data_IF_361958792519
#
_entry.id   IF_361958792519
#
_cell.length_a   1.000
_cell.length_b   1.000
_cell.length_c   1.000
_cell.angle_alpha   90.00
_cell.angle_beta   90.00
_cell.angle_gamma   90.00
#
_symmetry.space_group_name_H-M   'P 1'
#
loop_
_entity.id
_entity.type
_entity.pdbx_description
1 polymer ?
#
# COMPACT_ATOMS: atom_id res chain seq x y z
N UNK A 1 -5.34 -21.59 16.53
CA UNK A 1 -4.90 -20.97 17.57
C UNK A 1 -3.13 -20.41 17.56
N UNK A 2 -2.69 -19.37 17.73
CA UNK A 2 -1.55 -18.83 18.08
C UNK A 2 -0.52 -19.63 17.19
N UNK A 3 0.35 -19.15 16.20
CA UNK A 3 2.09 -18.63 16.37
C UNK A 3 2.42 -17.63 15.10
N UNK A 4 1.34 -16.67 15.03
CA UNK A 4 1.85 -15.36 14.24
C UNK A 4 2.50 -14.20 15.31
N UNK A 5 2.94 -14.82 16.59
CA UNK A 5 3.27 -13.44 17.53
C UNK A 5 4.38 -13.91 18.09
N UNK A 6 5.10 -14.57 17.78
CA UNK A 6 6.87 -14.71 18.09
C UNK A 6 7.15 -14.21 16.60
N UNK A 7 7.98 -13.05 17.82
CA UNK A 7 8.94 -11.90 16.90
C UNK A 7 8.73 -10.54 16.23
N UNK A 8 7.99 -9.89 16.92
CA UNK A 8 7.67 -8.81 15.89
C UNK A 8 8.81 -7.76 15.28
N UNK A 9 10.14 -7.75 15.78
CA UNK A 9 11.39 -7.87 15.14
C UNK A 9 11.94 -8.14 14.02
N UNK A 10 11.43 -9.70 14.06
CA UNK A 10 11.99 -10.56 13.08
C UNK A 10 11.21 -11.10 12.34
N UNK A 11 9.51 -10.27 12.31
CA UNK A 11 8.34 -10.02 11.06
C UNK A 11 8.70 -8.89 10.66
N UNK A 12 8.75 -7.81 11.33
CA UNK A 12 9.12 -6.76 10.83
C UNK A 12 10.65 -6.65 10.21
N UNK A 13 11.44 -7.33 10.05
CA UNK A 13 12.45 -6.92 9.44
C UNK A 13 12.71 -7.50 8.16
N UNK A 14 12.03 -8.68 8.09
CA UNK A 14 11.66 -9.71 6.90
C UNK A 14 10.27 -8.93 6.31
N UNK A 15 9.23 -8.45 7.08
CA UNK A 15 8.29 -7.90 6.26
C UNK A 15 8.77 -6.27 5.59
N UNK A 16 9.95 -5.49 6.44
CA UNK A 16 10.31 -4.34 5.77
C UNK A 16 11.08 -4.82 4.37
N UNK A 17 11.79 -5.91 4.20
CA UNK A 17 12.62 -6.38 2.91
C UNK A 17 11.69 -6.57 1.90
N UNK A 18 10.35 -7.59 2.19
CA UNK A 18 9.68 -8.20 1.10
C UNK A 18 8.90 -7.26 0.81
N UNK A 19 8.67 -5.71 1.81
CA UNK A 19 7.39 -4.86 1.43
C UNK A 19 8.58 -3.48 0.58
N UNK A 20 9.99 -3.80 0.80
CA UNK A 20 10.83 -3.00 -0.05
C UNK A 20 10.58 -3.60 -1.62
N UNK A 21 10.87 -4.97 -1.71
CA UNK A 21 10.98 -5.77 -3.01
C UNK A 21 9.58 -5.61 -4.19
N UNK A 22 8.43 -5.69 -3.16
CA UNK A 22 7.50 -5.74 -3.54
C UNK A 22 7.20 -4.11 -4.39
N UNK A 23 7.54 -2.77 -3.08
CA UNK A 23 7.29 -1.53 -3.89
C UNK A 23 8.40 -1.12 -4.99
N UNK A 24 9.17 -1.92 -5.12
CA UNK A 24 9.74 -2.19 -6.63
C UNK A 24 9.09 -2.54 -7.32
N UNK A 25 8.71 -3.82 -7.50
CA UNK A 25 7.70 -4.13 -8.30
C UNK A 25 6.74 -3.80 -8.94
N UNK A 26 6.37 -2.35 -8.22
CA UNK A 26 4.92 -1.77 -8.25
C UNK A 26 5.26 -0.47 -8.75
N UNK A 27 6.59 -0.31 -9.17
CA UNK A 27 7.27 1.23 -9.68
C UNK A 27 6.96 2.32 -8.24
N UNK A 28 7.27 2.00 -6.98
CA UNK A 28 7.15 2.81 -6.10
C UNK A 28 5.67 3.16 -5.63
N UNK A 29 4.50 2.28 -6.33
CA UNK A 29 2.94 2.84 -5.60
C UNK A 29 2.78 1.94 -4.22
N UNK A 30 2.32 2.19 -3.21
CA UNK A 30 2.56 1.87 -2.26
C UNK A 30 0.62 1.22 -2.30
N UNK A 31 -0.18 2.06 -2.69
CA UNK A 31 -1.34 1.36 -2.98
C UNK A 31 -1.00 0.00 -3.71
N UNK A 32 -0.52 -0.16 -4.51
CA UNK A 32 -0.48 -0.99 -5.84
C UNK A 32 0.20 -2.48 -4.93
N UNK A 33 1.47 -1.98 -4.44
CA UNK A 33 1.80 -2.70 -3.33
C UNK A 33 0.96 -3.51 -2.29
N UNK A 34 0.26 -2.98 -1.75
CA UNK A 34 -0.27 -3.28 -0.41
C UNK A 34 -1.80 -4.15 -1.02
N UNK A 35 -2.18 -3.89 -2.01
CA UNK A 35 -3.31 -4.68 -3.06
C UNK A 35 -2.26 -5.83 -3.18
N UNK A 36 -1.08 -6.22 -4.08
CA UNK A 36 -0.31 -7.24 -4.38
C UNK A 36 -0.37 -8.10 -2.98
N UNK A 37 0.35 -7.38 -1.97
CA UNK A 37 0.30 -7.91 -0.32
C UNK A 37 -1.03 -8.90 -0.14
N UNK A 38 -1.96 -8.30 0.07
CA UNK A 38 -2.96 -8.66 0.33
C UNK A 38 -3.98 -9.34 -0.50
N UNK A 39 -4.06 -9.19 -1.57
CA UNK A 39 -5.29 -10.16 -2.74
C UNK A 39 -4.04 -10.96 -3.87
N UNK A 40 -2.77 -10.84 -3.45
CA UNK A 40 -1.59 -11.12 -4.24
C UNK A 40 -1.22 -10.54 -5.59
N UNK A 41 0.02 -11.02 -5.96
CA UNK A 41 0.47 -9.85 -7.12
C UNK A 41 0.06 -9.96 -8.41
N UNK A 42 -0.72 -11.41 -8.86
CA UNK A 42 -1.16 -11.41 -10.15
C UNK A 42 -3.01 -10.70 -10.16
N UNK A 43 -3.73 -9.75 -8.84
CA UNK A 43 -4.57 -9.31 -8.55
C UNK A 43 -4.52 -7.75 -9.66
N UNK A 44 -2.91 -7.22 -9.22
CA UNK A 44 -3.12 -5.92 -9.71
C UNK A 44 -2.71 -5.65 -10.95
N UNK A 45 -2.28 -6.71 -11.74
CA UNK A 45 -2.38 -5.89 -12.93
C UNK A 45 -3.78 -6.38 -14.24
N UNK A 46 -4.34 -7.41 -13.41
CA UNK A 46 -6.09 -7.53 -14.03
C UNK A 46 -6.72 -6.28 -13.77
N UNK A 47 -6.19 -5.46 -12.22
CA UNK A 47 -7.46 -4.08 -11.99
C UNK A 47 -7.13 -3.35 -12.72
N UNK A 48 -5.37 -3.17 -13.00
CA UNK A 48 -5.12 -2.15 -13.65
C UNK A 48 -5.80 -2.36 -15.24
N UNK A 49 -5.94 -3.51 -15.62
CA UNK A 49 -6.58 -3.73 -16.54
C UNK A 49 -8.08 -3.63 -17.19
N UNK A 50 -9.06 -3.63 -16.03
CA UNK A 50 -10.07 -3.40 -16.19
C UNK A 50 -9.94 -1.78 -15.56
N UNK A 51 -9.77 -1.21 -14.61
CA UNK A 51 -9.87 0.17 -14.37
C UNK A 51 -8.67 0.96 -14.19
N UNK A 52 -8.08 0.68 -15.70
CA UNK A 52 -6.60 1.77 -15.61
C UNK A 52 -5.59 2.04 -14.46
N UNK A 53 -4.59 2.28 -14.94
CA UNK A 53 -3.37 2.43 -13.88
C UNK A 53 -3.41 3.79 -13.00
N UNK A 54 -3.67 3.42 -11.64
CA UNK A 54 -3.92 4.64 -10.96
C UNK A 54 -2.45 5.85 -10.69
N UNK A 55 -1.31 4.93 -10.91
CA UNK A 55 -0.33 6.01 -10.43
C UNK A 55 0.15 7.08 -11.64
N UNK A 56 0.33 7.94 -10.66
CA UNK A 56 0.33 10.03 -11.29
C UNK A 56 -0.79 10.54 -11.69
N UNK A 57 -2.40 9.69 -10.78
CA UNK A 57 -3.39 10.43 -10.98
C UNK A 57 -3.68 10.97 -9.91
N UNK A 58 -4.59 12.29 -10.44
CA UNK A 58 -5.17 13.16 -8.99
C UNK A 58 -5.58 12.05 -7.74
N UNK A 59 -5.65 12.87 -6.94
CA UNK A 59 -5.98 11.88 -5.60
C UNK A 59 -7.11 11.41 -5.56
N UNK A 60 -8.72 12.25 -5.99
CA UNK A 60 -9.84 11.69 -6.03
C UNK A 60 -9.87 10.86 -7.50
N UNK A 61 -9.12 10.81 -8.38
CA UNK A 61 -9.04 9.31 -9.20
C UNK A 61 -8.73 8.07 -8.46
N UNK A 62 -7.63 8.50 -7.39
CA UNK A 62 -6.98 7.39 -7.50
C UNK A 62 -7.58 6.69 -6.02
N UNK A 63 -8.45 7.28 -5.11
CA UNK A 63 -9.42 7.32 -3.80
C UNK A 63 -10.65 6.03 -4.51
N UNK A 64 -11.11 6.89 -5.74
CA UNK A 64 -12.25 5.97 -6.46
C UNK A 64 -11.75 4.80 -6.67
N UNK A 65 -10.79 4.82 -7.46
CA UNK A 65 -9.74 3.49 -7.89
C UNK A 65 -9.77 2.53 -6.79
N UNK A 66 -9.35 2.63 -5.79
CA UNK A 66 -9.42 1.84 -4.25
C UNK A 66 -10.87 1.43 -4.15
N UNK A 67 -11.83 2.43 -4.16
CA UNK A 67 -13.18 1.76 -3.88
C UNK A 67 -13.60 1.01 -5.14
N UNK A 68 -13.01 0.76 -6.23
CA UNK A 68 -13.43 -0.18 -7.03
C UNK A 68 -12.84 -1.32 -6.89
N UNK A 69 -12.17 -1.57 -6.00
CA UNK A 69 -11.26 -2.79 -5.27
C UNK A 69 -12.40 -4.19 -4.82
N UNK A 70 -12.94 -5.03 -5.47
CA UNK A 70 -13.84 -6.19 -5.63
C UNK A 70 -13.83 -6.67 -4.14
N UNK A 71 -12.70 -6.85 -3.78
CA UNK A 71 -12.33 -7.52 -2.49
C UNK A 71 -12.81 -6.56 -0.72
N UNK A 72 -13.76 -6.27 -0.66
CA UNK A 72 -13.67 -5.68 0.67
C UNK A 72 -12.66 -5.40 1.98
N UNK A 73 -12.48 -6.83 2.04
CA UNK A 73 -10.95 -6.85 2.84
C UNK A 73 -9.70 -5.97 2.15
N UNK A 74 -9.80 -6.54 0.98
CA UNK A 74 -8.45 -5.65 0.49
C UNK A 74 -8.77 -4.06 0.45
N UNK A 75 -9.63 -3.58 0.39
CA UNK A 75 -10.10 -2.25 0.33
C UNK A 75 -9.78 -1.89 1.65
N UNK A 76 -10.15 -2.08 2.61
CA UNK A 76 -10.14 -2.12 4.23
C UNK A 76 -9.04 -2.02 4.51
N UNK A 77 -8.19 -2.95 3.57
CA UNK A 77 -6.25 -3.19 4.11
C UNK A 77 -5.38 -1.99 3.59
N UNK A 78 -5.60 -1.33 2.24
CA UNK A 78 -5.29 -0.78 1.59
C UNK A 78 -5.42 0.82 3.07
N UNK A 79 -6.81 0.78 2.79
CA UNK A 79 -6.95 2.57 3.92
C UNK A 79 -6.90 2.24 4.89
N UNK A 80 -6.51 1.14 5.88
CA UNK A 80 -6.13 1.15 6.51
C UNK A 80 -4.44 1.17 7.11
N UNK A 81 -3.52 0.84 6.17
CA UNK A 81 -2.11 0.62 6.32
C UNK A 81 -1.64 2.04 5.71
N UNK A 82 -2.26 2.78 4.89
CA UNK A 82 -2.16 3.98 4.74
C UNK A 82 -2.38 5.34 5.43
N UNK A 83 -3.30 5.09 6.82
CA UNK A 83 -3.55 5.62 7.63
C UNK A 83 -2.68 5.55 8.42
N UNK A 84 -2.19 4.38 8.68
CA UNK A 84 -1.25 4.12 9.99
C UNK A 84 -0.05 3.99 9.72
N UNK A 85 0.53 4.43 8.17
CA UNK A 85 1.73 5.24 7.93
C UNK A 85 1.97 6.54 8.08
N UNK A 86 0.35 7.26 7.96
CA UNK A 86 0.91 8.79 8.35
C UNK A 86 0.80 8.70 9.92
N UNK A 87 -0.46 7.63 10.29
CA UNK A 87 0.46 7.81 12.37
C UNK A 87 1.99 7.64 12.47
N UNK A 88 2.68 6.77 12.07
CA UNK A 88 3.80 6.33 11.97
C UNK A 88 4.50 7.81 11.91
N UNK A 89 4.85 8.36 10.29
CA UNK A 89 5.55 9.21 9.66
C UNK A 89 5.34 10.75 10.93
N UNK A 90 4.07 11.00 11.29
CA UNK A 90 4.06 11.78 12.49
C UNK A 90 4.66 11.34 13.78
N UNK A 91 4.56 11.03 14.17
CA UNK A 91 5.34 10.19 15.33
C UNK A 91 6.95 10.10 15.63
N UNK A 92 7.25 9.48 14.17
CA UNK A 92 8.97 9.55 13.72
C UNK A 92 9.22 10.78 13.82
N UNK A 93 8.64 12.07 13.66
CA UNK A 93 8.59 13.64 13.29
C UNK A 93 8.93 13.66 11.52
N UNK A 94 8.55 12.74 10.81
CA UNK A 94 8.24 13.16 9.39
C UNK A 94 7.71 13.70 9.18
N UNK A 95 7.28 14.54 7.69
CA UNK A 95 6.39 15.42 7.41
C UNK A 95 5.12 14.22 6.50
N UNK A 96 3.86 14.86 7.11
CA UNK A 96 2.61 13.73 6.56
C UNK A 96 2.16 14.65 5.50
N UNK A 97 1.94 13.87 4.65
CA UNK A 97 1.21 13.95 3.22
C UNK A 97 0.76 12.77 2.71
N UNK A 98 -0.31 12.76 2.76
CA UNK A 98 -1.66 11.55 2.37
C UNK A 98 -2.01 11.79 0.71
N UNK A 99 -1.78 12.49 0.18
CA UNK A 99 -2.22 12.79 -0.88
C UNK A 99 -0.58 12.91 -1.51
N UNK A 100 0.23 13.32 -1.30
CA UNK A 100 1.44 13.31 -1.90
C UNK A 100 2.29 11.90 -2.13
N UNK A 101 1.45 11.15 -0.72
CA UNK A 101 1.91 9.67 -0.88
C UNK A 101 1.00 8.70 -1.40
N UNK A 102 -0.50 8.84 -1.86
CA UNK A 102 -1.02 8.34 -2.80
C UNK A 102 -0.78 8.34 -4.35
N UNK A 103 0.05 9.78 -4.36
CA UNK A 103 0.31 9.85 -6.15
C UNK A 103 1.54 9.77 -6.22
N UNK A 104 2.52 9.74 -5.11
CA UNK A 104 4.51 9.84 -5.50
C UNK A 104 4.76 8.20 -4.88
N UNK A 105 3.96 7.84 -3.82
CA UNK A 105 4.56 6.90 -3.51
C UNK A 105 5.72 6.80 -2.70
N UNK A 106 6.79 6.13 -2.53
CA UNK A 106 8.07 5.36 -2.87
C UNK A 106 8.86 6.94 -2.67
N UNK A 107 8.18 7.39 -3.99
CA UNK A 107 9.06 8.92 -4.56
C UNK A 107 8.66 9.83 -3.68
N UNK A 108 7.46 10.29 -2.75
CA UNK A 108 7.07 11.48 -2.03
C UNK A 108 7.97 11.21 -0.60
N UNK A 109 8.57 10.37 -0.34
CA UNK A 109 9.27 9.93 1.15
C UNK A 109 10.20 10.49 1.14
#
# INVERSE_FOLDING_TARGET
EDKLTADAGYNATLGAHYLGEQIEAFGGSYILTFIAYNAGPKRVPEWIGRYGDPRGKPVDEIVDWIERIPFPETRNYVQRVMENYEVYKARLGQPTDIERDLIGGRSAS
#
